data_IF_903897503066
#
_entry.id   IF_903897503066
#
_cell.length_a   1.000
_cell.length_b   1.000
_cell.length_c   1.000
_cell.angle_alpha   90.00
_cell.angle_beta   90.00
_cell.angle_gamma   90.00
#
_symmetry.space_group_name_H-M   'P 1'
#
loop_
_entity.id
_entity.type
_entity.pdbx_description
1 polymer ?
#
# COMPACT_ATOMS: atom_id res chain seq x y z
N UNK A 1 3.34 64.90 24.84
CA UNK A 1 4.18 64.03 25.91
C UNK A 1 4.19 62.59 25.29
N UNK A 2 5.79 62.65 24.00
CA UNK A 2 5.84 61.90 23.73
C UNK A 2 7.23 61.03 24.39
N UNK A 3 6.93 59.88 24.78
CA UNK A 3 7.65 58.83 25.66
C UNK A 3 9.04 58.06 24.78
N UNK A 4 9.97 57.91 24.38
CA UNK A 4 10.65 56.81 23.37
C UNK A 4 11.33 56.14 24.57
N UNK A 5 11.32 54.62 24.43
CA UNK A 5 11.81 53.72 24.98
C UNK A 5 12.82 52.95 23.76
N UNK A 6 13.87 53.42 23.56
CA UNK A 6 14.69 52.47 22.99
C UNK A 6 15.93 51.69 23.57
N UNK A 7 15.87 50.60 23.37
CA UNK A 7 16.62 49.70 23.85
C UNK A 7 17.70 49.19 22.89
N UNK A 8 19.06 49.69 23.50
CA UNK A 8 20.84 49.38 22.63
C UNK A 8 21.02 47.90 23.34
N UNK A 9 21.32 46.95 22.40
CA UNK A 9 22.40 45.88 22.99
C UNK A 9 23.49 45.90 21.97
N UNK A 10 24.21 45.91 22.71
CA UNK A 10 26.03 46.12 22.03
C UNK A 10 26.34 44.96 21.44
N UNK A 11 26.98 45.00 20.28
CA UNK A 11 27.65 44.18 19.61
C UNK A 11 29.18 44.17 19.94
N UNK A 12 29.72 43.07 20.35
CA UNK A 12 30.95 42.77 20.19
C UNK A 12 31.20 41.94 19.48
N UNK A 13 32.87 42.27 19.23
CA UNK A 13 33.63 41.51 18.12
C UNK A 13 34.68 41.11 18.79
N UNK A 14 34.62 39.47 18.50
CA UNK A 14 35.75 38.38 18.77
C UNK A 14 36.90 38.77 17.65
N UNK A 15 38.47 39.06 17.76
CA UNK A 15 39.08 38.45 16.75
C UNK A 15 39.54 37.24 16.46
N UNK A 16 40.13 36.95 15.25
CA UNK A 16 40.70 36.02 14.38
C UNK A 16 41.72 35.13 14.97
N UNK A 17 41.39 34.09 13.87
CA UNK A 17 42.62 33.27 13.29
C UNK A 17 43.17 31.92 13.71
N UNK A 18 43.12 30.99 13.30
CA UNK A 18 44.30 29.96 12.56
C UNK A 18 43.74 29.35 11.77
N UNK A 19 44.36 29.90 10.00
CA UNK A 19 44.44 28.82 9.11
C UNK A 19 45.51 28.19 9.00
N UNK A 20 45.51 26.77 9.48
CA UNK A 20 46.61 25.55 9.64
C UNK A 20 46.08 25.14 7.89
N UNK A 21 47.52 25.28 7.42
CA UNK A 21 47.74 24.93 6.00
C UNK A 21 47.91 23.47 5.83
N UNK A 22 47.51 22.62 5.16
CA UNK A 22 47.65 21.31 4.74
C UNK A 22 49.35 20.64 4.40
N UNK A 23 49.26 19.59 4.60
CA UNK A 23 50.92 19.55 4.07
C UNK A 23 50.40 18.75 2.55
N UNK A 24 51.58 19.35 1.63
CA UNK A 24 51.76 19.08 0.08
C UNK A 24 52.08 17.52 -0.38
N UNK A 25 51.74 17.27 -0.65
CA UNK A 25 51.80 15.53 -1.43
C UNK A 25 53.17 15.82 -1.83
N UNK A 26 53.90 14.73 -2.09
CA UNK A 26 55.07 14.44 -2.89
C UNK A 26 54.54 13.55 -4.06
N UNK A 27 55.10 14.37 -5.39
CA UNK A 27 55.14 14.08 -6.67
C UNK A 27 55.80 13.09 -6.95
N UNK A 28 55.75 11.84 -7.95
CA UNK A 28 56.65 10.96 -9.07
C UNK A 28 57.49 9.87 -8.12
N UNK A 29 57.45 8.66 -8.55
CA UNK A 29 58.64 8.36 -9.58
C UNK A 29 57.75 7.24 -10.19
N UNK A 30 57.67 6.97 -11.46
CA UNK A 30 57.32 6.08 -12.56
C UNK A 30 57.92 5.31 -12.44
N UNK A 31 57.87 3.74 -12.11
CA UNK A 31 58.66 2.56 -12.26
C UNK A 31 58.52 1.78 -13.61
N UNK A 32 58.83 1.21 -14.73
CA UNK A 32 58.75 0.98 -15.90
C UNK A 32 58.86 -0.62 -15.46
N UNK A 33 57.61 -1.19 -16.53
CA UNK A 33 57.33 -2.59 -16.85
C UNK A 33 58.92 -3.71 -16.43
N UNK A 34 58.44 -4.72 -16.30
CA UNK A 34 58.90 -6.16 -16.58
C UNK A 34 58.49 -7.05 -16.83
N UNK A 35 57.65 -7.73 -17.56
CA UNK A 35 57.19 -9.05 -18.41
C UNK A 35 57.69 -9.46 -18.36
N UNK A 36 57.70 -10.88 -17.16
CA UNK A 36 58.71 -11.94 -17.04
C UNK A 36 57.33 -13.40 -17.58
N UNK A 37 57.77 -13.83 -18.43
CA UNK A 37 57.55 -14.87 -19.45
C UNK A 37 58.13 -16.13 -18.61
N UNK A 38 57.29 -16.56 -17.68
CA UNK A 38 57.79 -17.75 -16.88
C UNK A 38 57.15 -18.89 -17.84
N UNK A 39 57.79 -19.31 -18.76
CA UNK A 39 57.20 -21.27 -19.33
C UNK A 39 57.60 -22.00 -18.35
N UNK A 40 56.80 -23.17 -17.71
CA UNK A 40 57.54 -24.18 -17.88
C UNK A 40 56.07 -25.07 -17.27
N UNK A 41 56.10 -26.34 -17.74
CA UNK A 41 55.51 -27.61 -17.24
C UNK A 41 54.39 -27.77 -17.68
N UNK A 42 54.16 -28.94 -19.09
CA UNK A 42 53.11 -29.37 -19.30
C UNK A 42 52.93 -30.34 -17.99
N UNK A 43 51.39 -30.55 -17.63
CA UNK A 43 50.75 -31.89 -16.74
C UNK A 43 50.13 -32.32 -17.37
N UNK A 44 49.69 -33.78 -17.88
CA UNK A 44 48.72 -34.34 -18.25
C UNK A 44 47.72 -34.82 -17.60
N UNK A 45 46.67 -33.96 -17.00
CA UNK A 45 45.49 -33.88 -15.66
C UNK A 45 44.77 -35.18 -16.58
N UNK A 46 44.98 -36.06 -16.60
CA UNK A 46 43.95 -37.46 -16.48
C UNK A 46 42.38 -36.75 -16.05
N UNK A 47 41.50 -36.38 -17.07
CA UNK A 47 40.30 -36.24 -16.45
C UNK A 47 39.67 -37.20 -16.15
N UNK A 48 39.37 -37.71 -14.89
CA UNK A 48 38.19 -38.37 -14.26
C UNK A 48 36.75 -37.56 -14.40
N UNK A 49 36.25 -38.55 -15.72
CA UNK A 49 35.03 -38.19 -15.39
C UNK A 49 33.87 -38.56 -14.09
N UNK A 50 33.91 -38.03 -13.64
CA UNK A 50 32.89 -37.92 -11.92
C UNK A 50 31.56 -37.60 -12.58
N UNK A 51 30.64 -38.53 -12.28
CA UNK A 51 29.17 -38.43 -12.52
C UNK A 51 28.56 -36.94 -11.91
N UNK A 52 28.55 -35.80 -12.62
CA UNK A 52 27.72 -35.05 -11.77
C UNK A 52 26.39 -35.60 -11.68
N UNK A 53 26.34 -35.84 -10.20
CA UNK A 53 24.78 -35.93 -9.72
C UNK A 53 23.60 -34.97 -10.19
N UNK A 54 22.83 -34.92 -10.93
CA UNK A 54 22.10 -33.93 -10.91
C UNK A 54 21.54 -33.54 -9.41
N UNK A 55 21.69 -33.33 -9.06
CA UNK A 55 21.22 -32.30 -7.66
C UNK A 55 19.66 -31.54 -8.53
N UNK A 56 18.75 -32.57 -7.58
CA UNK A 56 17.32 -32.20 -7.86
C UNK A 56 16.91 -31.05 -7.35
N UNK A 57 17.03 -29.87 -8.09
CA UNK A 57 16.49 -28.64 -7.83
C UNK A 57 15.36 -28.57 -6.71
N UNK A 58 15.37 -28.50 -5.93
CA UNK A 58 14.05 -28.41 -5.09
C UNK A 58 13.32 -27.36 -5.54
N UNK A 59 11.91 -27.86 -6.02
CA UNK A 59 11.51 -26.39 -6.74
C UNK A 59 11.72 -25.46 -5.15
N UNK A 60 12.07 -24.41 -5.73
CA UNK A 60 12.25 -23.38 -4.78
C UNK A 60 10.33 -23.24 -4.41
N UNK A 61 10.34 -22.96 -3.34
CA UNK A 61 8.93 -22.59 -2.55
C UNK A 61 7.98 -21.03 -2.97
N UNK A 62 6.89 -21.62 -3.82
CA UNK A 62 6.20 -20.70 -4.11
C UNK A 62 6.28 -19.40 -3.40
N UNK A 63 6.47 -18.63 -3.50
CA UNK A 63 6.58 -17.27 -2.55
C UNK A 63 5.56 -17.33 -1.83
N UNK A 64 4.79 -17.28 -0.42
CA UNK A 64 3.95 -16.81 0.33
C UNK A 64 3.13 -16.08 -0.17
N UNK A 65 1.91 -15.72 -0.95
CA UNK A 65 1.09 -14.41 -1.58
C UNK A 65 1.65 -13.25 -1.50
N UNK A 66 2.21 -12.96 -2.64
CA UNK A 66 3.02 -11.27 -2.35
C UNK A 66 1.43 -10.37 -2.99
N UNK A 67 1.49 -9.53 -2.70
CA UNK A 67 0.98 -8.32 -3.06
C UNK A 67 1.49 -7.49 -3.87
N UNK A 68 0.76 -7.52 -4.73
CA UNK A 68 1.80 -6.55 -6.27
C UNK A 68 0.94 -5.15 -6.38
N UNK A 69 1.50 -4.18 -6.64
CA UNK A 69 0.65 -3.41 -6.74
C UNK A 69 0.79 -1.85 -7.79
N UNK A 70 0.70 -1.72 -8.98
CA UNK A 70 1.17 -0.63 -9.27
C UNK A 70 0.74 0.98 -8.88
N UNK A 71 1.76 2.09 -8.96
CA UNK A 71 1.69 3.10 -8.67
C UNK A 71 1.61 4.18 -9.94
N UNK A 72 0.58 4.94 -9.64
CA UNK A 72 0.66 5.88 -10.61
C UNK A 72 0.57 7.45 -10.34
N UNK A 73 0.84 8.41 -11.31
CA UNK A 73 1.32 9.58 -11.32
C UNK A 73 0.00 10.39 -11.27
N UNK A 74 0.23 12.13 -10.53
CA UNK A 74 -0.97 12.99 -10.86
C UNK A 74 -2.08 12.96 -12.38
N UNK A 75 -1.27 12.77 -13.13
CA UNK A 75 -1.61 12.20 -14.86
C UNK A 75 -2.19 10.93 -15.05
N UNK A 76 -2.78 10.08 -13.94
CA UNK A 76 -2.37 8.55 -13.93
C UNK A 76 -1.81 7.56 -14.73
N UNK A 77 -0.57 7.73 -15.14
CA UNK A 77 0.46 6.99 -15.50
C UNK A 77 1.02 6.35 -14.79
N UNK A 78 1.33 5.35 -14.98
CA UNK A 78 2.14 4.50 -14.21
C UNK A 78 3.63 4.73 -13.94
N UNK A 79 4.17 4.75 -12.95
CA UNK A 79 5.70 5.31 -12.88
C UNK A 79 5.92 4.27 -11.61
N UNK A 80 5.49 3.17 -11.77
CA UNK A 80 6.33 2.31 -10.84
C UNK A 80 5.31 1.14 -10.06
N UNK A 81 5.85 0.16 -8.82
CA UNK A 81 5.30 -0.44 -8.70
C UNK A 81 5.86 -0.92 -7.02
N UNK A 82 4.90 -1.55 -6.27
CA UNK A 82 5.52 -2.48 -4.70
C UNK A 82 4.81 -3.45 -5.00
N UNK A 83 5.75 -4.64 -4.02
CA UNK A 83 5.47 -5.50 -3.62
C UNK A 83 5.64 -5.60 -2.34
N UNK A 84 4.50 -6.14 -1.64
CA UNK A 84 4.59 -6.44 -0.21
C UNK A 84 4.54 -7.80 0.29
N UNK A 85 5.34 -8.55 0.97
CA UNK A 85 5.59 -10.08 1.37
C UNK A 85 5.10 -10.13 2.70
N UNK A 86 4.22 -10.73 3.29
CA UNK A 86 4.75 -11.22 4.83
C UNK A 86 5.19 -12.02 4.94
N UNK A 87 5.86 -12.03 6.08
CA UNK A 87 7.29 -12.66 6.80
C UNK A 87 7.00 -13.16 8.40
N UNK A 88 7.62 -13.93 8.96
CA UNK A 88 8.05 -14.07 10.29
C UNK A 88 8.61 -12.80 11.07
N UNK A 89 9.49 -11.90 10.49
CA UNK A 89 10.20 -10.38 10.48
C UNK A 89 8.90 -9.41 10.67
N UNK A 90 7.67 -9.70 9.59
CA UNK A 90 6.74 -8.66 9.68
C UNK A 90 7.18 -8.39 7.69
N UNK A 91 6.11 -7.24 7.24
CA UNK A 91 6.03 -7.17 5.74
C UNK A 91 7.65 -7.04 5.12
N UNK A 92 7.71 -7.43 4.04
CA UNK A 92 8.80 -6.86 3.52
C UNK A 92 8.53 -6.61 2.46
N UNK A 93 8.85 -4.88 1.93
CA UNK A 93 8.18 -4.31 0.80
C UNK A 93 9.39 -3.52 0.15
N UNK A 94 8.78 -4.18 -1.40
CA UNK A 94 9.81 -3.55 -2.31
C UNK A 94 9.05 -2.83 -3.29
N UNK A 95 10.06 -1.27 -3.14
CA UNK A 95 9.36 -0.87 -4.36
C UNK A 95 9.72 0.03 -5.11
N UNK A 96 9.86 0.17 -6.66
CA UNK A 96 10.40 0.28 -7.70
C UNK A 96 9.80 1.17 -8.37
N UNK A 97 10.67 2.45 -8.57
CA UNK A 97 10.23 3.50 -9.87
C UNK A 97 10.96 3.85 -10.78
N UNK A 98 10.26 4.42 -12.28
CA UNK A 98 11.26 5.04 -13.10
C UNK A 98 10.03 6.69 -13.17
N UNK A 99 10.92 7.35 -13.92
CA UNK A 99 10.37 8.45 -14.48
C UNK A 99 10.30 9.52 -13.45
N UNK A 100 10.25 8.88 -12.32
CA UNK A 100 10.39 10.32 -10.88
C UNK A 100 11.74 11.53 -11.21
N UNK A 101 11.68 12.78 -10.25
CA UNK A 101 12.73 13.44 -9.96
C UNK A 101 13.63 13.06 -9.19
N UNK A 102 15.28 13.63 -10.03
CA UNK A 102 16.18 12.77 -8.93
C UNK A 102 16.09 13.22 -7.70
N UNK A 103 16.55 12.25 -7.08
CA UNK A 103 16.38 12.85 -5.23
C UNK A 103 15.89 11.72 -4.38
N UNK A 104 15.85 12.31 -2.78
CA UNK A 104 15.18 11.82 -2.11
C UNK A 104 14.05 11.93 -2.04
N UNK A 105 12.61 11.36 -2.06
CA UNK A 105 11.62 11.27 -1.60
C UNK A 105 10.48 10.64 -0.51
N UNK A 106 9.24 11.28 0.32
CA UNK A 106 9.25 10.70 1.13
C UNK A 106 8.33 9.84 1.18
N UNK A 107 7.91 8.92 1.89
CA UNK A 107 7.59 7.16 1.21
C UNK A 107 6.64 6.99 2.58
N UNK A 108 5.31 6.68 2.39
CA UNK A 108 4.49 6.66 3.01
C UNK A 108 3.37 5.50 3.06
N UNK A 109 2.87 4.83 3.86
CA UNK A 109 1.17 4.02 4.27
C UNK A 109 0.64 5.02 4.65
N UNK A 110 -0.71 5.28 4.28
CA UNK A 110 -1.93 5.98 4.07
C UNK A 110 -2.98 5.37 4.33
N UNK A 111 -3.63 5.63 5.68
CA UNK A 111 -5.19 4.70 6.10
C UNK A 111 -6.28 4.78 5.49
N UNK A 112 -6.26 4.82 4.09
CA UNK A 112 -7.60 4.73 3.06
C UNK A 112 -6.69 4.08 1.63
N UNK A 113 -7.54 3.35 1.45
CA UNK A 113 -7.29 2.76 -0.01
C UNK A 113 -8.13 3.49 -1.13
N UNK A 114 -7.74 4.74 -1.46
CA UNK A 114 -8.30 5.64 -1.98
C UNK A 114 -7.40 6.16 -3.03
N UNK A 115 -6.86 6.51 -3.72
CA UNK A 115 -5.64 7.48 -4.89
C UNK A 115 -6.13 8.31 -6.11
N UNK A 116 -7.18 8.96 -5.55
CA UNK A 116 -7.53 9.82 -6.36
C UNK A 116 -6.94 11.42 -6.76
N UNK A 117 -6.35 11.38 -7.89
CA UNK A 117 -5.65 12.34 -8.04
C UNK A 117 -5.98 13.64 -8.27
N UNK A 118 -7.10 13.51 -8.47
CA UNK A 118 -7.96 15.28 -8.43
C UNK A 118 -8.23 16.29 -7.50
N UNK A 119 -8.77 16.97 -7.15
CA UNK A 119 -8.68 18.02 -5.95
C UNK A 119 -8.31 18.82 -5.70
N UNK A 120 -7.90 19.89 -5.02
CA UNK A 120 -7.26 20.79 -4.85
C UNK A 120 -5.51 20.27 -4.01
N UNK A 121 -5.59 19.46 -3.49
CA UNK A 121 -3.97 18.79 -3.13
C UNK A 121 -4.64 16.84 -3.91
N UNK A 122 -3.69 16.68 -4.94
CA UNK A 122 -3.30 15.44 -5.70
C UNK A 122 -3.52 14.31 -4.25
N UNK A 123 -4.32 12.65 -4.39
CA UNK A 123 -4.21 11.34 -3.42
C UNK A 123 -4.71 11.95 -2.10
N UNK A 124 -5.30 13.31 -1.74
CA UNK A 124 -5.94 13.66 -0.61
C UNK A 124 -6.59 12.65 0.15
N UNK A 125 -7.03 11.82 -0.67
CA UNK A 125 -8.10 10.30 -0.79
C UNK A 125 -7.77 9.79 0.28
N UNK A 126 -6.28 9.53 0.31
CA UNK A 126 -5.67 8.33 0.60
C UNK A 126 -5.73 8.90 2.29
N UNK A 127 -6.07 10.15 3.00
CA UNK A 127 -6.50 10.27 4.05
C UNK A 127 -5.04 10.56 5.01
N UNK A 128 -4.80 10.71 5.97
CA UNK A 128 -3.43 10.84 6.90
C UNK A 128 -2.48 9.60 6.56
N UNK A 129 -1.13 9.47 7.42
CA UNK A 129 -0.39 8.38 7.35
C UNK A 129 -1.44 6.75 8.11
N UNK A 130 -0.60 5.80 7.79
CA UNK A 130 -1.82 4.46 8.78
C UNK A 130 -0.96 4.76 10.12
N UNK A 131 -1.76 4.71 11.28
CA UNK A 131 -1.50 5.18 12.62
C UNK A 131 -2.05 4.77 13.25
N UNK A 132 -2.54 3.15 13.70
CA UNK A 132 -3.26 2.50 14.62
C UNK A 132 -3.10 2.66 15.74
N UNK A 133 -1.62 3.50 16.33
CA UNK A 133 -0.99 3.27 17.84
C UNK A 133 -0.85 4.62 18.45
N UNK A 134 -1.52 5.70 17.67
CA UNK A 134 -1.58 7.13 17.85
C UNK A 134 -0.37 7.57 18.04
N UNK A 135 0.88 7.05 17.60
CA UNK A 135 2.14 7.60 17.27
C UNK A 135 2.33 9.04 17.20
N UNK A 136 2.91 9.71 17.09
CA UNK A 136 3.53 10.72 16.42
C UNK A 136 4.47 10.45 15.12
N UNK A 137 4.71 11.46 14.55
CA UNK A 137 5.51 11.23 13.30
C UNK A 137 6.77 11.29 13.31
N UNK A 138 7.82 9.93 12.93
CA UNK A 138 9.32 10.09 12.72
C UNK A 138 9.40 9.07 12.28
N UNK A 139 11.22 8.51 12.08
CA UNK A 139 11.92 7.93 11.40
C UNK A 139 11.16 6.50 11.11
N UNK A 140 11.06 6.16 9.41
CA UNK A 140 10.86 4.99 9.32
C UNK A 140 11.97 4.06 9.08
N UNK A 141 11.76 2.62 8.99
CA UNK A 141 12.77 1.22 8.62
C UNK A 141 13.39 1.44 7.48
N UNK A 142 13.53 2.28 6.79
CA UNK A 142 14.27 2.66 5.88
C UNK A 142 15.80 3.65 6.21
N UNK A 143 15.19 4.01 6.99
CA UNK A 143 16.39 4.67 8.08
C UNK A 143 17.77 3.86 9.03
N UNK A 144 17.50 2.57 8.99
CA UNK A 144 17.80 1.71 9.97
C UNK A 144 17.88 2.03 11.45
N UNK A 145 17.04 3.45 11.61
CA UNK A 145 16.95 3.51 12.50
C UNK A 145 16.21 2.45 13.71
N UNK A 146 16.23 1.57 14.76
CA UNK A 146 15.39 0.57 15.34
C UNK A 146 15.01 1.68 16.79
N UNK A 147 13.86 1.16 16.78
CA UNK A 147 13.06 2.25 17.71
C UNK A 147 13.51 1.79 19.33
N UNK A 148 14.00 2.52 19.99
CA UNK A 148 14.33 2.97 21.59
C UNK A 148 13.40 2.43 22.17
N UNK A 149 12.98 1.58 23.13
CA UNK A 149 11.92 1.34 23.90
C UNK A 149 11.12 2.16 24.17
N UNK A 150 11.96 3.20 24.71
CA UNK A 150 11.51 4.32 25.23
C UNK A 150 11.03 5.90 24.36
N UNK A 151 11.49 5.66 22.98
CA UNK A 151 11.36 7.20 22.52
C UNK A 151 10.48 7.10 21.05
N UNK A 152 9.70 7.78 21.08
CA UNK A 152 9.04 8.06 20.16
C UNK A 152 8.38 7.46 18.54
N UNK A 153 7.31 6.65 19.57
CA UNK A 153 6.12 5.48 18.26
C UNK A 153 6.48 6.76 17.26
N UNK A 154 7.21 6.33 15.83
CA UNK A 154 6.78 6.50 14.69
C UNK A 154 5.70 6.26 13.63
N UNK A 155 4.77 6.55 13.21
CA UNK A 155 3.66 6.21 12.60
C UNK A 155 4.22 5.06 12.44
N UNK A 156 2.86 3.66 11.96
CA UNK A 156 2.79 2.42 11.75
C UNK A 156 3.63 2.27 9.94
N UNK A 157 2.58 3.50 9.25
CA UNK A 157 2.60 3.42 7.90
C UNK A 157 4.17 4.67 7.81
N UNK A 158 4.96 5.00 8.26
CA UNK A 158 6.24 5.99 7.86
C UNK A 158 7.20 5.18 7.67
N UNK A 159 7.86 5.21 6.49
CA UNK A 159 8.73 4.42 5.72
C UNK A 159 10.10 4.66 5.47
N UNK A 160 10.21 5.80 5.29
CA UNK A 160 11.27 7.10 5.41
C UNK A 160 11.32 7.53 3.94
N UNK A 161 12.62 7.72 3.02
CA UNK A 161 12.86 8.04 1.89
C UNK A 161 13.37 6.95 0.72
N UNK A 162 12.73 7.14 -0.12
CA UNK A 162 12.73 6.39 -1.51
C UNK A 162 13.94 7.48 -2.32
N UNK A 163 15.14 6.96 -2.69
CA UNK A 163 16.12 7.43 -3.27
C UNK A 163 16.18 7.17 -5.28
N UNK A 164 16.07 8.18 -5.84
CA UNK A 164 15.54 7.96 -7.47
C UNK A 164 16.70 8.75 -7.68
N UNK A 165 17.52 8.41 -8.61
CA UNK A 165 19.07 8.16 -9.50
C UNK A 165 18.42 9.34 -10.27
N UNK A 166 19.87 9.45 -11.02
CA UNK A 166 19.77 10.67 -12.36
C UNK A 166 18.93 10.67 -13.21
N UNK A 167 18.90 9.26 -13.89
CA UNK A 167 17.85 8.94 -14.89
C UNK A 167 16.46 8.55 -14.28
N UNK A 168 16.15 8.61 -13.40
CA UNK A 168 14.54 8.63 -12.66
C UNK A 168 14.17 8.02 -12.22
N UNK A 169 15.20 6.44 -12.10
CA UNK A 169 14.72 4.68 -11.60
C UNK A 169 15.18 5.01 -9.98
N UNK A 170 14.34 4.60 -8.72
CA UNK A 170 14.64 4.53 -7.64
C UNK A 170 14.06 3.01 -7.08
N UNK A 171 15.00 2.24 -6.09
CA UNK A 171 13.91 1.14 -5.79
C UNK A 171 14.55 0.99 -3.72
N UNK A 172 13.66 0.90 -3.50
CA UNK A 172 13.76 0.63 -1.77
C UNK A 172 13.34 -1.05 -1.59
N UNK A 173 13.89 -1.50 -0.82
CA UNK A 173 13.78 -2.49 -0.26
C UNK A 173 13.99 -2.19 1.31
N UNK A 174 12.70 -2.62 2.24
CA UNK A 174 12.82 -2.71 3.54
C UNK A 174 11.94 -3.85 4.27
N UNK A 175 12.38 -4.17 5.51
CA UNK A 175 11.35 -5.13 6.24
C UNK A 175 11.28 -4.35 7.73
N UNK A 176 9.54 -4.07 7.78
CA UNK A 176 8.78 -3.50 9.25
C UNK A 176 7.55 -4.89 9.94
N UNK A 177 7.72 -4.29 10.86
CA UNK A 177 7.05 -5.49 12.12
C UNK A 177 5.84 -4.18 12.49
N UNK A 178 5.48 -2.82 11.96
CA UNK A 178 4.78 -2.23 12.19
C UNK A 178 3.58 -2.42 11.94
N UNK A 179 3.44 -3.05 10.56
CA UNK A 179 2.09 -3.50 9.72
C UNK A 179 2.25 -4.88 9.54
N UNK A 180 1.12 -5.47 8.88
CA UNK A 180 0.91 -6.73 8.69
C UNK A 180 -0.04 -6.96 7.19
N UNK A 181 0.10 -7.98 6.24
CA UNK A 181 -1.20 -8.13 5.82
C UNK A 181 -2.43 -9.17 6.24
N UNK A 182 -2.11 -10.05 7.29
CA UNK A 182 -3.24 -9.89 7.86
C UNK A 182 -4.34 -9.57 7.99
N UNK A 183 -5.40 -9.25 8.13
CA UNK A 183 -6.75 -9.13 7.94
C UNK A 183 -7.86 -8.65 9.64
N UNK A 184 -7.14 -9.36 10.32
CA UNK A 184 -7.45 -9.32 11.91
C UNK A 184 -6.95 -8.61 13.09
N UNK A 185 -5.25 -8.26 12.66
CA UNK A 185 -4.66 -7.33 13.15
C UNK A 185 -5.06 -6.63 13.57
N UNK A 186 -4.55 -5.68 14.41
CA UNK A 186 -4.62 -4.08 14.57
C UNK A 186 -3.98 -2.97 13.80
N UNK A 187 -2.52 -3.71 13.35
CA UNK A 187 -2.03 -2.88 12.38
C UNK A 187 -2.18 -3.74 10.72
N UNK A 188 -3.07 -3.84 10.57
CA UNK A 188 -3.50 -4.55 9.14
C UNK A 188 -3.56 -3.28 8.24
N UNK A 189 -3.11 -3.16 7.33
CA UNK A 189 -3.22 -3.03 5.85
C UNK A 189 -4.17 -3.28 5.11
N UNK A 190 -4.64 -4.88 5.78
CA UNK A 190 -6.08 -5.02 4.94
C UNK A 190 -7.60 -4.85 5.57
N UNK A 191 -7.10 -3.69 6.61
CA UNK A 191 -8.52 -3.54 7.13
C UNK A 191 -9.59 -2.51 6.47
N UNK A 192 -10.65 -2.40 7.51
CA UNK A 192 -11.60 -1.73 7.22
C UNK A 192 -11.81 -0.40 5.66
N UNK A 193 -10.59 0.34 6.09
CA UNK A 193 -10.70 1.36 5.40
C UNK A 193 -9.49 1.18 3.95
N UNK A 194 -9.10 -0.20 3.89
CA UNK A 194 -8.08 -0.32 3.21
C UNK A 194 -6.75 0.58 3.27
N UNK A 195 -5.89 0.35 2.83
CA UNK A 195 -4.88 1.55 2.89
C UNK A 195 -4.13 1.87 1.31
N UNK A 196 -2.96 2.70 1.67
CA UNK A 196 -2.36 3.29 0.19
C UNK A 196 -0.98 2.97 0.28
N UNK A 197 -0.13 3.18 -0.53
CA UNK A 197 1.30 3.67 -0.46
C UNK A 197 1.31 4.46 -0.79
N UNK A 198 1.97 5.86 -0.58
CA UNK A 198 2.50 7.57 -1.36
C UNK A 198 3.89 7.69 -1.32
N UNK A 199 3.91 8.36 -2.69
CA UNK A 199 5.21 8.82 -2.59
C UNK A 199 5.02 10.09 -2.33
N UNK A 200 5.92 11.38 -2.25
CA UNK A 200 5.87 12.78 -1.67
C UNK A 200 6.68 13.32 -2.64
N UNK A 201 6.75 14.54 -3.18
CA UNK A 201 7.61 15.47 -3.33
C UNK A 201 8.91 15.61 -3.27
N UNK A 202 9.05 16.29 -1.97
CA UNK A 202 10.21 16.30 -1.30
C UNK A 202 10.60 15.12 -0.37
N UNK A 203 11.87 15.34 0.40
CA UNK A 203 12.38 14.14 1.28
C UNK A 203 11.64 14.37 2.60
N UNK A 204 11.30 13.37 2.95
CA UNK A 204 10.35 13.33 4.86
C UNK A 204 11.95 13.75 5.63
N UNK A 205 11.74 14.68 6.81
CA UNK A 205 12.89 15.07 7.71
C UNK A 205 12.96 14.15 8.90
N UNK A 206 11.86 13.26 8.85
CA UNK A 206 11.89 11.72 9.95
C UNK A 206 11.72 12.73 11.11
N UNK A 207 10.61 13.14 11.28
CA UNK A 207 10.59 14.08 12.76
C UNK A 207 9.83 15.06 12.83
N UNK A 208 9.02 16.12 11.86
CA UNK A 208 8.25 16.97 12.04
C UNK A 208 6.61 16.16 11.69
N UNK A 209 5.65 16.67 12.63
CA UNK A 209 4.19 16.31 12.80
C UNK A 209 3.55 16.87 11.44
N UNK A 210 2.56 16.75 11.07
CA UNK A 210 2.09 14.96 10.56
C UNK A 210 2.87 14.31 9.93
N UNK A 211 3.76 14.65 9.19
CA UNK A 211 3.82 14.00 7.87
C UNK A 211 5.62 14.46 6.99
N UNK A 212 6.30 14.87 7.75
CA UNK A 212 7.87 14.99 7.99
C UNK A 212 8.10 15.87 6.86
N UNK A 213 7.09 17.05 6.66
CA UNK A 213 7.15 17.85 5.85
C UNK A 213 7.89 18.04 4.08
N UNK A 214 7.44 16.57 4.03
CA UNK A 214 7.45 15.59 2.50
C UNK A 214 6.72 16.22 1.22
N UNK A 215 5.99 17.89 1.48
CA UNK A 215 5.14 18.75 0.63
C UNK A 215 4.18 17.36 -0.41
N UNK A 216 4.12 17.92 -1.33
CA UNK A 216 2.61 17.22 -2.21
C UNK A 216 2.30 15.86 -2.70
N UNK A 217 1.62 15.01 -2.71
CA UNK A 217 1.68 13.74 -3.08
C UNK A 217 1.61 13.32 -4.48
N UNK A 218 2.82 12.67 -5.37
CA UNK A 218 3.29 13.01 -6.64
C UNK A 218 3.10 11.18 -7.07
N UNK A 219 2.89 10.41 -6.43
CA UNK A 219 2.64 8.67 -6.67
C UNK A 219 1.72 8.16 -5.59
N UNK A 220 0.70 7.39 -6.16
CA UNK A 220 0.15 6.71 -5.27
C UNK A 220 -0.26 5.02 -5.89
N UNK A 221 -0.66 4.30 -4.86
CA UNK A 221 -1.19 2.92 -5.36
C UNK A 221 -1.59 2.33 -4.09
N UNK A 222 -2.99 1.86 -4.17
CA UNK A 222 -3.99 1.25 -3.57
C UNK A 222 -3.68 -0.08 -3.06
N UNK A 223 -3.25 -0.23 -1.86
CA UNK A 223 -2.46 -1.68 -1.16
C UNK A 223 -3.87 -2.43 -1.17
N UNK A 224 -4.64 -2.03 -0.26
CA UNK A 224 -6.26 -2.84 -0.42
C UNK A 224 -7.10 -1.33 -0.52
N UNK A 225 -8.10 -2.08 -1.54
CA UNK A 225 -9.67 -0.92 -1.21
C UNK A 225 -10.11 -0.83 -0.05
N UNK A 226 -11.04 0.63 0.69
CA UNK A 226 -11.57 0.50 1.53
C UNK A 226 -12.79 -0.81 1.38
N UNK A 227 -13.30 -1.79 2.28
CA UNK A 227 -13.87 -2.83 2.44
C UNK A 227 -15.25 -1.64 2.62
N UNK A 228 -16.05 -2.31 1.73
CA UNK A 228 -17.62 -1.69 2.01
C UNK A 228 -17.81 -2.51 2.66
N UNK A 229 -17.62 -3.06 3.42
CA UNK A 229 -18.06 -4.23 4.53
C UNK A 229 -17.92 -5.22 3.61
N UNK A 230 -16.66 -5.75 2.71
CA UNK A 230 -16.44 -6.68 1.98
C UNK A 230 -15.20 -7.06 1.81
N UNK A 231 -14.26 -8.54 1.84
CA UNK A 231 -13.42 -9.00 1.58
C UNK A 231 -12.39 -8.58 0.45
N UNK A 232 -10.81 -8.57 0.61
CA UNK A 232 -10.11 -8.26 -0.15
C UNK A 232 -10.25 -8.36 -1.76
N UNK A 233 -9.97 -7.80 -2.29
CA UNK A 233 -9.89 -8.04 -4.20
C UNK A 233 -8.47 -8.68 -4.27
N UNK A 234 -7.71 -9.48 -4.30
CA UNK A 234 -6.46 -9.93 -5.00
C UNK A 234 -6.67 -9.77 -6.56
N UNK A 235 -6.16 -8.84 -6.87
CA UNK A 235 -5.65 -8.74 -8.19
C UNK A 235 -4.93 -10.33 -9.51
N UNK A 236 -6.11 -10.34 -10.12
CA UNK A 236 -5.68 -11.33 -11.28
C UNK A 236 -6.15 -11.24 -12.36
N UNK A 237 -5.41 -10.34 -13.04
CA UNK A 237 -5.67 -10.01 -14.40
C UNK A 237 -6.18 -11.27 -15.73
N UNK A 238 -7.03 -11.35 -16.38
CA UNK A 238 -7.38 -11.55 -17.79
C UNK A 238 -7.90 -13.24 -18.05
N UNK A 239 -9.31 -13.29 -18.52
CA UNK A 239 -9.74 -13.63 -19.79
C UNK A 239 -11.00 -14.76 -19.61
N UNK A 240 -11.94 -14.29 -20.42
CA UNK A 240 -13.34 -15.21 -20.88
C UNK A 240 -13.66 -15.75 -19.83
N UNK A 241 -15.01 -15.33 -20.11
CA UNK A 241 -16.37 -15.51 -19.74
C UNK A 241 -17.11 -17.06 -19.59
N UNK A 242 -17.22 -17.17 -18.32
CA UNK A 242 -18.24 -18.04 -17.78
C UNK A 242 -18.49 -17.31 -16.60
N UNK A 243 -20.06 -17.62 -16.26
CA UNK A 243 -20.44 -16.75 -14.79
C UNK A 243 -19.86 -17.55 -13.57
N UNK A 244 -18.91 -17.09 -12.93
CA UNK A 244 -18.34 -17.65 -12.02
C UNK A 244 -18.95 -16.64 -10.81
N UNK A 245 -19.95 -17.79 -9.86
CA UNK A 245 -20.82 -17.20 -9.32
C UNK A 245 -20.39 -16.08 -7.81
N UNK A 246 -20.71 -14.95 -8.26
CA UNK A 246 -20.54 -14.07 -7.03
C UNK A 246 -20.72 -14.35 -5.69
N UNK A 247 -19.78 -13.64 -4.67
CA UNK A 247 -20.48 -14.47 -3.59
C UNK A 247 -21.56 -13.62 -2.86
N UNK A 248 -21.92 -14.51 -1.87
CA UNK A 248 -23.25 -14.49 -1.02
C UNK A 248 -23.59 -12.97 -1.06
N UNK A 249 -24.23 -12.43 -0.95
CA UNK A 249 -25.17 -11.06 -0.04
C UNK A 249 -25.43 -11.52 1.26
N UNK A 250 -24.43 -10.82 2.49
CA UNK A 250 -24.99 -11.12 3.69
C UNK A 250 -26.55 -10.75 4.17
N UNK A 251 -27.24 -11.18 4.84
CA UNK A 251 -27.93 -9.99 5.60
C UNK A 251 -27.61 -9.94 7.79
N UNK A 252 -27.14 -9.17 7.92
CA UNK A 252 -25.95 -9.19 8.69
C UNK A 252 -27.07 -8.31 10.09
N UNK A 253 -26.40 -9.21 11.59
CA UNK A 253 -26.99 -8.24 12.58
C UNK A 253 -26.82 -6.63 12.82
N UNK A 254 -26.08 -6.60 12.15
CA UNK A 254 -25.63 -4.83 12.33
C UNK A 254 -27.03 -4.03 11.36
N UNK A 255 -27.94 -4.81 10.98
CA UNK A 255 -28.90 -3.80 10.02
C UNK A 255 -28.28 -3.33 8.66
N UNK A 256 -27.79 -4.37 8.16
CA UNK A 256 -26.97 -4.07 6.92
C UNK A 256 -27.13 -5.35 6.02
N UNK A 257 -27.04 -5.09 4.69
CA UNK A 257 -26.38 -6.05 4.03
C UNK A 257 -25.38 -6.10 3.05
N UNK A 258 -24.04 -7.51 3.42
CA UNK A 258 -23.08 -7.14 2.53
C UNK A 258 -22.81 -8.11 1.89
N UNK A 259 -21.92 -7.83 0.85
CA UNK A 259 -21.66 -6.31 0.27
C UNK A 259 -23.31 -5.86 -0.01
N UNK A 260 -23.05 -4.21 0.39
CA UNK A 260 -24.29 -3.39 0.40
C UNK A 260 -24.10 -2.84 -1.45
N UNK A 261 -23.47 -2.95 -2.30
CA UNK A 261 -23.54 -3.54 -3.88
C UNK A 261 -23.55 -4.36 -4.52
N UNK A 262 -24.43 -4.83 -5.67
CA UNK A 262 -23.99 -5.76 -5.74
C UNK A 262 -24.38 -5.77 -7.71
N UNK A 263 -23.23 -6.25 -8.32
CA UNK A 263 -23.59 -5.93 -9.51
C UNK A 263 -24.29 -7.78 -10.54
N UNK A 264 -25.14 -7.97 -11.70
CA UNK A 264 -25.95 -8.47 -11.76
C UNK A 264 -26.01 -8.41 -13.54
N UNK A 265 -26.54 -8.78 -14.24
CA UNK A 265 -27.31 -9.09 -15.43
C UNK A 265 -29.01 -10.05 -15.58
N UNK A 266 -29.64 -8.85 -15.92
CA UNK A 266 -30.63 -10.05 -16.46
C UNK A 266 -30.86 -11.09 -16.63
N UNK A 267 -31.16 -11.73 -15.68
CA UNK A 267 -31.62 -13.39 -15.97
C UNK A 267 -30.49 -13.95 -14.99
N UNK A 268 -29.24 -13.50 -14.00
CA UNK A 268 -28.91 -13.96 -13.26
C UNK A 268 -29.41 -14.66 -12.11
N UNK A 269 -28.97 -15.33 -11.21
CA UNK A 269 -29.39 -15.69 -9.61
C UNK A 269 -28.09 -15.37 -9.10
N UNK A 270 -28.61 -14.52 -7.84
CA UNK A 270 -27.74 -14.41 -6.42
C UNK A 270 -28.08 -14.81 -5.63
N UNK A 271 -26.93 -15.24 -4.48
CA UNK A 271 -27.49 -16.20 -3.15
C UNK A 271 -27.38 -15.27 -2.07
N UNK A 272 -28.63 -15.04 -1.21
CA UNK A 272 -28.79 -14.34 -0.49
C UNK A 272 -28.42 -15.18 0.77
N UNK A 273 -28.20 -14.57 2.01
CA UNK A 273 -27.84 -15.77 3.08
C UNK A 273 -28.07 -14.87 4.59
N UNK A 274 -28.85 -14.98 5.33
CA UNK A 274 -29.45 -13.82 6.62
C UNK A 274 -28.44 -14.84 7.57
N UNK A 275 -27.31 -13.98 7.71
CA UNK A 275 -26.45 -14.55 8.69
C UNK A 275 -26.42 -14.19 10.43
N UNK A 276 -27.09 -13.39 10.52
CA UNK A 276 -28.08 -12.56 11.49
C UNK A 276 -29.27 -13.56 12.47
N UNK A 277 -29.36 -13.19 13.75
CA UNK A 277 -30.08 -13.60 14.24
C UNK A 277 -31.59 -12.82 14.18
N UNK A 278 -31.62 -11.94 14.18
CA UNK A 278 -32.89 -11.25 13.34
C UNK A 278 -33.46 -12.24 11.89
N UNK A 279 -34.89 -12.32 11.58
CA UNK A 279 -35.46 -12.14 10.19
C UNK A 279 -35.33 -10.97 9.63
N UNK A 280 -34.91 -11.67 7.91
CA UNK A 280 -34.63 -10.48 7.36
C UNK A 280 -35.55 -10.86 6.13
N UNK A 281 -35.38 -9.83 5.06
CA UNK A 281 -35.92 -10.07 3.80
C UNK A 281 -35.59 -9.01 2.67
N UNK A 282 -35.19 -9.60 1.13
CA UNK A 282 -34.64 -8.60 0.01
C UNK A 282 -35.84 -8.05 -0.95
N UNK A 283 -36.12 -7.09 -0.83
CA UNK A 283 -37.12 -6.48 -1.37
C UNK A 283 -36.14 -5.50 -2.30
N UNK A 284 -36.69 -5.52 -3.69
CA UNK A 284 -36.41 -4.81 -4.91
C UNK A 284 -38.19 -3.99 -5.30
N UNK A 285 -38.53 -3.19 -5.11
CA UNK A 285 -39.88 -2.67 -5.30
C UNK A 285 -39.98 -2.81 -7.30
N UNK A 286 -39.15 -2.01 -7.52
CA UNK A 286 -38.65 -1.90 -9.03
C UNK A 286 -38.71 -3.25 -9.81
N UNK A 287 -37.69 -4.44 -9.51
CA UNK A 287 -37.70 -5.43 -10.06
C UNK A 287 -39.48 -6.34 -9.70
N UNK A 288 -39.98 -6.08 -8.55
CA UNK A 288 -41.10 -7.35 -8.04
C UNK A 288 -40.76 -8.19 -7.80
N UNK A 289 -39.07 -7.99 -6.64
CA UNK A 289 -38.81 -9.12 -5.86
C UNK A 289 -39.10 -8.84 -4.65
N UNK A 290 -39.68 -9.79 -3.81
CA UNK A 290 -39.88 -9.58 -2.61
C UNK A 290 -39.76 -11.10 -1.54
N UNK A 291 -38.46 -11.24 -0.60
CA UNK A 291 -37.94 -12.30 -0.86
C UNK A 291 -37.96 -12.79 1.03
N UNK A 292 -38.08 -13.72 1.71
CA UNK A 292 -38.08 -13.80 3.00
C UNK A 292 -36.55 -14.33 3.33
N UNK A 293 -35.70 -14.07 4.27
CA UNK A 293 -34.88 -14.73 4.61
C UNK A 293 -34.51 -15.55 6.32
N UNK A 294 -34.64 -16.60 6.01
CA UNK A 294 -34.66 -17.42 7.49
C UNK A 294 -33.12 -17.16 7.67
N UNK A 295 -32.93 -17.28 8.91
CA UNK A 295 -31.80 -17.10 9.94
C UNK A 295 -30.63 -18.88 9.61
N UNK A 296 -29.88 -18.43 8.83
CA UNK A 296 -28.50 -19.36 8.37
C UNK A 296 -29.29 -20.12 7.58
N UNK A 297 -30.14 -19.56 6.77
CA UNK A 297 -30.56 -19.92 5.10
C UNK A 297 -29.82 -19.45 3.94
N UNK A 298 -29.08 -20.09 2.92
CA UNK A 298 -28.88 -19.65 2.17
C UNK A 298 -30.40 -19.54 0.94
N UNK A 299 -30.70 -18.53 0.44
CA UNK A 299 -31.78 -18.25 -0.88
C UNK A 299 -31.23 -18.22 -2.00
N UNK A 300 -31.91 -18.80 -2.90
CA UNK A 300 -30.99 -18.38 -4.30
C UNK A 300 -32.45 -16.97 -4.69
N UNK A 301 -32.07 -15.80 -5.67
CA UNK A 301 -33.05 -14.91 -6.07
C UNK A 301 -32.28 -14.71 -7.77
N UNK A 302 -33.82 -15.25 -8.30
CA UNK A 302 -33.35 -15.32 -9.88
C UNK A 302 -33.96 -13.29 -10.33
N UNK A 303 -32.58 -12.53 -11.00
CA UNK A 303 -32.66 -11.06 -11.42
C UNK A 303 -34.00 -11.61 -12.74
N UNK A 304 -34.72 -10.88 -12.78
CA UNK A 304 -35.83 -10.55 -14.28
C UNK A 304 -35.26 -10.77 -15.56
N UNK A 305 -34.97 -11.94 -16.58
CA UNK A 305 -34.97 -11.66 -17.60
C UNK A 305 -35.01 -10.64 -18.52
N UNK A 306 -36.38 -9.91 -18.24
CA UNK A 306 -36.44 -8.56 -18.35
C UNK A 306 -36.17 -6.60 -17.90
N UNK A 307 -35.41 -7.44 -16.78
CA UNK A 307 -34.93 -5.87 -16.23
C UNK A 307 -33.82 -5.15 -17.29
N UNK A 308 -33.99 -4.37 -16.94
CA UNK A 308 -33.50 -2.88 -17.57
C UNK A 308 -31.99 -2.65 -16.89
N UNK A 309 -30.96 -2.32 -18.05
CA UNK A 309 -29.86 -1.74 -17.08
C UNK A 309 -29.88 -0.71 -16.13
N UNK A 310 -29.43 -0.37 -15.45
CA UNK A 310 -29.65 0.57 -13.91
C UNK A 310 -29.15 -0.07 -13.07
N UNK A 311 -29.60 1.08 -12.10
CA UNK A 311 -29.51 0.88 -10.60
C UNK A 311 -30.33 0.62 -9.55
N UNK A 312 -30.62 0.00 -9.16
CA UNK A 312 -32.10 -0.64 -8.34
C UNK A 312 -31.77 -0.55 -6.48
N UNK A 313 -32.66 -0.28 -5.95
CA UNK A 313 -32.28 -0.12 -4.45
C UNK A 313 -33.15 -1.45 -3.95
N UNK A 314 -31.94 -2.27 -3.11
CA UNK A 314 -32.47 -3.56 -2.46
C UNK A 314 -32.47 -3.10 -0.89
N UNK A 315 -33.72 -3.53 -0.70
CA UNK A 315 -34.10 -3.20 0.98
C UNK A 315 -34.33 -4.56 1.77
N UNK A 316 -34.48 -4.09 3.58
CA UNK A 316 -35.40 -5.17 4.52
C UNK A 316 -36.77 -4.34 4.50
N UNK A 317 -38.16 -4.83 4.66
CA UNK A 317 -39.17 -4.28 4.95
C UNK A 317 -39.43 -4.41 6.27
N UNK A 318 -39.19 -5.00 6.96
CA UNK A 318 -39.20 -5.27 8.27
C UNK A 318 -39.25 -3.47 9.02
N UNK A 319 -40.38 -3.52 10.04
CA UNK A 319 -40.23 -1.87 10.33
C UNK A 319 -39.16 -1.47 10.79
N UNK A 320 -38.39 -0.44 10.32
CA UNK A 320 -37.24 0.20 10.89
C UNK A 320 -36.06 -0.11 10.39
N UNK A 321 -35.92 -1.45 9.48
CA UNK A 321 -34.66 -2.28 10.03
C UNK A 321 -34.14 -0.77 8.11
N UNK A 322 -34.68 -0.78 7.12
CA UNK A 322 -34.14 -0.04 5.85
C UNK A 322 -33.91 1.54 6.42
N UNK A 323 -34.71 2.38 7.21
CA UNK A 323 -34.82 3.58 7.68
C UNK A 323 -33.40 3.49 8.94
N UNK A 324 -32.91 2.38 9.09
CA UNK A 324 -31.36 2.19 9.99
C UNK A 324 -30.24 1.54 9.04
N UNK A 325 -30.67 2.04 7.76
CA UNK A 325 -29.36 1.69 6.89
C UNK A 325 -29.28 0.45 6.37
N UNK A 326 -30.75 -0.58 6.38
CA UNK A 326 -30.30 -1.77 5.75
C UNK A 326 -31.52 -1.91 4.12
N UNK A 327 -29.87 -1.16 3.22
CA UNK A 327 -30.33 -0.85 2.18
C UNK A 327 -29.19 -1.19 1.65
N UNK A 328 -28.90 -1.28 0.08
CA UNK A 328 -27.95 -1.18 -0.86
C UNK A 328 -28.45 -1.42 -2.22
N UNK A 329 -27.57 -1.32 -3.22
CA UNK A 329 -28.10 -1.22 -4.56
C UNK A 329 -27.54 -2.14 -5.30
N UNK A 330 -28.31 -2.67 -6.28
CA UNK A 330 -28.35 -3.76 -7.33
C UNK A 330 -27.99 -3.27 -8.71
N UNK A 331 -27.26 -3.27 -9.11
CA UNK A 331 -26.48 -2.72 -10.67
C UNK A 331 -26.75 -3.56 -11.40
N UNK A 332 -27.85 -3.40 -12.15
CA UNK A 332 -27.91 -4.11 -13.57
C UNK A 332 -26.86 -3.87 -14.59
N UNK A 333 -26.38 -4.64 -15.83
CA UNK A 333 -25.80 -3.84 -16.63
C UNK A 333 -26.16 -4.69 -17.89
#
# INVERSE_FOLDING_TARGET
>A
MRQHLSLNATLSPEPGGNMQTAPTAPKLSTLRRTATVIATAGALVLASIAPTIAQDATPAASPESALEIELLNVDSEPVGSAILTESDGGVEITVTVEGLEPGDHGIHIHEMGACDPEGDTPFASAGDHFNPTDAVHGPGPATGATPDADIIEAHAGDLGNITVADDGSGTLTLTTDRVTLAPDAENSLAGANGSALVIHVDPDDLATNPDGVSGDRIACGVLFAPVDGGTPAASDEGGDSAAEASAPVEALDSLAFSPSEVTVSPGDTIQVINTGALEHDFVVDELEVAIDLPNGEMVEIEIPEDAAPGEYEFYCSIPGHAPAGMVGILIVE
#
